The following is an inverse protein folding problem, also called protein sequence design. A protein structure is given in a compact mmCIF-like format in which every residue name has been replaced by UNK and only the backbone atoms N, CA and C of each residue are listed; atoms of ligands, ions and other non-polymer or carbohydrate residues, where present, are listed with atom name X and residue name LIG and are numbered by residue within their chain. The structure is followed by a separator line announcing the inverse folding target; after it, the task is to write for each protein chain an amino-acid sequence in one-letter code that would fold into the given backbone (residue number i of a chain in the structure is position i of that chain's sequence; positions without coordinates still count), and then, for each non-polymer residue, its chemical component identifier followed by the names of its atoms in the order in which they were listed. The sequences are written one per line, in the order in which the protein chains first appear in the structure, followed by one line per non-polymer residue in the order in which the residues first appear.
data_IF_132259463649
#
_entry.id   IF_132259463649
#
_cell.length_a   1.000
_cell.length_b   1.000
_cell.length_c   1.000
_cell.angle_alpha   90.00
_cell.angle_beta   90.00
_cell.angle_gamma   90.00
#
_symmetry.space_group_name_H-M   'P 1'
#
loop_
_entity.id
_entity.type
_entity.pdbx_description
1 polymer ?
#
# COMPACT_ATOMS: atom_id res chain seq x y z
N UNK A 1 -3.43 0.11 -20.33
CA UNK A 1 -3.47 -1.00 -19.40
C UNK A 1 -5.05 -0.74 -18.81
N UNK A 2 -5.65 0.09 -18.40
CA UNK A 2 -6.78 0.92 -17.77
C UNK A 2 -8.03 0.19 -18.25
N UNK A 3 -8.23 1.03 -19.85
CA UNK A 3 -9.32 0.55 -20.43
C UNK A 3 -9.36 -1.26 -20.85
N UNK A 4 -8.41 -1.50 -20.65
CA UNK A 4 -8.67 -3.14 -21.29
C UNK A 4 -8.66 -3.83 -19.59
N UNK A 5 -8.75 -3.21 -18.82
CA UNK A 5 -9.12 -4.37 -17.56
C UNK A 5 -9.79 -3.94 -17.08
N UNK A 6 -10.45 -2.70 -17.52
CA UNK A 6 -11.92 -2.32 -16.70
C UNK A 6 -12.95 -3.17 -16.43
N UNK A 7 -13.76 -3.91 -17.94
CA UNK A 7 -14.72 -4.84 -17.43
C UNK A 7 -14.60 -5.67 -16.48
N UNK A 8 -13.31 -6.09 -15.91
CA UNK A 8 -12.81 -7.66 -15.45
C UNK A 8 -12.09 -7.49 -13.81
N UNK A 9 -12.23 -6.09 -13.56
CA UNK A 9 -12.37 -5.94 -11.89
C UNK A 9 -13.22 -4.66 -11.33
N UNK A 10 -13.17 -5.05 -10.20
CA UNK A 10 -13.58 -3.80 -9.08
C UNK A 10 -13.21 -2.35 -8.56
N UNK A 11 -12.12 -2.88 -8.79
CA UNK A 11 -11.11 -1.38 -8.45
C UNK A 11 -9.80 -1.60 -8.81
N UNK A 12 -9.39 -0.60 -9.10
CA UNK A 12 -7.61 -0.24 -9.61
C UNK A 12 -6.62 0.07 -8.54
N UNK A 13 -5.31 -0.05 -8.54
CA UNK A 13 -4.47 0.35 -7.84
C UNK A 13 -2.76 1.02 -8.43
N UNK A 14 -2.68 2.17 -8.59
CA UNK A 14 -1.88 2.91 -8.94
C UNK A 14 -0.68 2.30 -7.96
N UNK A 15 0.32 1.15 -8.57
CA UNK A 15 0.91 0.83 -7.56
C UNK A 15 2.48 1.02 -8.64
N UNK A 16 3.33 2.12 -7.94
CA UNK A 16 4.61 3.24 -8.36
C UNK A 16 5.39 2.76 -6.87
N UNK A 17 5.19 1.56 -6.52
CA UNK A 17 6.14 1.57 -4.90
C UNK A 17 7.04 0.00 -4.92
N UNK A 18 7.12 -0.55 -5.91
CA UNK A 18 7.81 -1.84 -5.97
C UNK A 18 9.32 -1.08 -6.18
N UNK A 19 10.22 -1.95 -5.61
CA UNK A 19 11.25 -1.81 -5.33
C UNK A 19 11.75 -2.69 -6.16
N UNK A 20 11.54 -3.63 -6.91
CA UNK A 20 11.64 -4.63 -7.87
C UNK A 20 11.94 -4.28 -8.89
N UNK A 21 11.28 -3.13 -9.55
CA UNK A 21 11.50 -2.34 -10.97
C UNK A 21 12.34 -1.26 -11.00
N UNK A 22 13.63 -0.97 -11.60
CA UNK A 22 14.21 -0.04 -11.60
C UNK A 22 13.66 1.32 -11.86
N UNK A 23 13.71 2.53 -11.27
CA UNK A 23 13.52 3.59 -11.32
C UNK A 23 11.70 3.79 -10.61
N UNK A 24 11.01 2.99 -10.95
CA UNK A 24 9.40 2.63 -10.59
C UNK A 24 8.87 3.65 -9.36
N UNK A 25 10.07 4.02 -8.15
CA UNK A 25 9.86 4.74 -6.94
C UNK A 25 10.09 6.20 -7.47
N UNK A 26 10.57 6.49 -8.59
CA UNK A 26 10.66 8.20 -8.69
C UNK A 26 9.41 8.48 -9.03
N UNK A 27 8.27 7.89 -9.75
CA UNK A 27 6.93 7.52 -9.90
C UNK A 27 6.25 8.34 -8.54
N UNK A 28 6.69 8.00 -7.59
CA UNK A 28 6.15 8.51 -6.42
C UNK A 28 6.01 9.58 -6.11
N UNK A 29 7.20 10.60 -6.77
CA UNK A 29 7.08 12.08 -6.78
C UNK A 29 6.20 12.46 -7.07
N UNK A 30 5.69 14.03 -6.34
CA UNK A 30 4.63 14.28 -6.65
C UNK A 30 4.23 14.82 -7.88
N UNK A 31 5.06 15.43 -8.43
CA UNK A 31 4.78 16.16 -10.53
C UNK A 31 4.54 14.02 -11.14
N UNK A 32 5.05 13.44 -11.25
CA UNK A 32 4.99 12.42 -11.65
C UNK A 32 3.60 11.20 -10.72
N UNK A 33 3.85 11.29 -9.96
CA UNK A 33 2.24 10.25 -9.17
C UNK A 33 1.32 11.37 -9.92
N UNK A 34 0.97 12.77 -9.39
CA UNK A 34 -0.09 13.48 -9.90
C UNK A 34 -0.55 13.27 -11.41
N UNK A 35 0.51 13.23 -12.58
CA UNK A 35 0.26 13.33 -13.98
C UNK A 35 -0.30 12.01 -14.40
N UNK A 36 0.59 10.98 -13.70
CA UNK A 36 -0.42 9.70 -13.55
C UNK A 36 -1.97 9.42 -13.14
N UNK A 37 -2.00 9.79 -11.81
CA UNK A 37 -3.67 9.88 -11.19
C UNK A 37 -4.80 10.56 -11.96
N UNK A 38 -4.07 11.84 -12.68
CA UNK A 38 -4.73 12.57 -13.70
C UNK A 38 -5.45 11.94 -14.90
N UNK A 39 -4.54 11.28 -15.59
CA UNK A 39 -4.68 10.30 -16.62
C UNK A 39 -5.66 9.18 -16.50
N UNK A 40 -5.54 8.71 -15.27
CA UNK A 40 -6.43 7.76 -15.11
C UNK A 40 -7.51 8.02 -14.56
N UNK A 41 -7.88 9.49 -13.97
CA UNK A 41 -8.97 9.83 -13.88
C UNK A 41 -9.86 10.40 -14.73
N UNK A 42 -9.38 10.81 -15.63
CA UNK A 42 -9.64 11.13 -17.09
C UNK A 42 -10.21 9.74 -17.76
N UNK A 43 -9.83 8.75 -17.69
CA UNK A 43 -10.14 7.80 -18.08
C UNK A 43 -10.90 6.69 -17.45
N UNK A 44 -11.36 7.03 -16.20
CA UNK A 44 -12.60 6.84 -15.15
C UNK A 44 -13.59 7.41 -15.53
N UNK A 45 -13.21 8.66 -15.76
CA UNK A 45 -14.60 9.73 -15.81
C UNK A 45 -15.26 9.44 -17.53
N UNK A 46 -14.36 8.44 -18.27
CA UNK A 46 -15.28 8.50 -19.73
C UNK A 46 -16.33 7.08 -19.57
N UNK A 47 -16.21 6.43 -18.25
CA UNK A 47 -16.86 5.01 -18.28
C UNK A 47 -18.24 5.18 -17.84
N UNK A 48 -19.03 4.28 -18.20
CA UNK A 48 -19.81 4.50 -17.87
C UNK A 48 -20.89 4.06 -16.08
N UNK A 49 -20.15 3.64 -15.60
CA UNK A 49 -19.93 3.67 -14.15
C UNK A 49 -18.40 3.78 -13.45
N UNK A 50 -18.06 4.73 -12.58
CA UNK A 50 -16.62 5.39 -12.00
C UNK A 50 -16.29 3.83 -10.93
N UNK A 51 -14.98 3.34 -10.82
CA UNK A 51 -14.27 2.68 -10.41
C UNK A 51 -13.59 3.22 -9.46
N UNK A 52 -13.64 2.44 -7.98
CA UNK A 52 -12.63 3.12 -7.01
C UNK A 52 -10.91 3.14 -7.60
N UNK A 53 -10.23 3.97 -7.19
CA UNK A 53 -9.20 4.34 -7.46
C UNK A 53 -8.05 4.24 -6.14
N UNK A 54 -7.21 3.64 -5.94
CA UNK A 54 -6.47 3.53 -4.72
C UNK A 54 -4.75 3.73 -5.62
N UNK A 55 -3.87 4.52 -4.70
CA UNK A 55 -2.46 4.53 -4.62
C UNK A 55 -1.64 3.53 -3.34
N UNK A 56 -0.80 3.00 -4.17
CA UNK A 56 0.24 1.75 -2.86
C UNK A 56 1.45 2.31 -2.97
N UNK A 57 1.61 2.94 -1.53
CA UNK A 57 2.94 3.29 -1.70
C UNK A 57 3.79 2.49 -0.52
N UNK A 58 5.55 3.03 -0.63
CA UNK A 58 6.14 2.47 -0.44
C UNK A 58 5.96 2.54 1.49
N UNK A 59 6.89 1.72 2.02
CA UNK A 59 7.30 1.79 3.50
C UNK A 59 8.44 2.77 3.55
N UNK A 60 9.29 3.08 2.37
CA UNK A 60 11.04 3.58 2.82
C UNK A 60 11.04 5.14 2.09
N UNK A 61 9.43 6.11 2.06
CA UNK A 61 9.31 7.74 2.05
C UNK A 61 9.28 7.81 3.55
N UNK A 62 9.64 9.44 3.21
CA UNK A 62 9.27 10.16 4.62
C UNK A 62 8.40 10.83 4.76
N UNK A 63 8.26 11.88 6.01
CA UNK A 63 6.93 11.73 6.02
C UNK A 63 6.44 12.87 4.88
N UNK A 64 7.35 14.13 4.87
CA UNK A 64 6.98 15.02 3.90
C UNK A 64 6.44 14.23 2.18
N UNK A 65 7.33 13.14 1.76
CA UNK A 65 6.38 12.52 0.63
C UNK A 65 5.27 11.62 0.85
N UNK A 66 4.94 11.63 2.19
CA UNK A 66 3.37 10.86 3.13
C UNK A 66 2.74 12.07 2.73
N UNK A 67 2.77 13.10 3.10
CA UNK A 67 2.26 14.66 3.11
C UNK A 67 1.75 15.14 1.62
N UNK A 68 2.50 15.10 0.66
CA UNK A 68 2.70 15.03 -0.51
C UNK A 68 1.38 14.09 -1.91
N UNK A 69 1.89 13.01 -0.87
CA UNK A 69 0.76 11.92 -1.62
C UNK A 69 -0.70 11.73 -0.89
N UNK A 70 -0.68 12.26 0.60
CA UNK A 70 -2.19 13.02 1.00
C UNK A 70 -2.77 13.83 0.06
N UNK A 71 -1.84 14.94 0.15
CA UNK A 71 -2.61 16.50 -1.05
C UNK A 71 -2.67 15.59 -1.90
N UNK A 72 -1.99 14.78 -3.21
CA UNK A 72 -2.54 14.64 -4.57
C UNK A 72 -3.89 13.83 -4.09
N UNK A 73 -3.80 12.64 -3.34
CA UNK A 73 -4.83 12.09 -3.14
C UNK A 73 -6.65 12.44 -2.58
N UNK A 74 -6.25 13.64 -2.05
CA UNK A 74 -7.59 14.81 -1.75
C UNK A 74 -7.64 15.85 -2.96
N UNK A 75 -6.98 16.20 -3.29
CA UNK A 75 -7.03 16.88 -4.41
C UNK A 75 -7.66 16.48 -5.47
N UNK A 76 -7.19 15.37 -6.20
CA UNK A 76 -7.48 14.48 -7.42
C UNK A 76 -8.85 13.37 -7.40
N UNK A 77 -9.17 13.61 -5.65
CA UNK A 77 -10.36 12.39 -5.34
C UNK A 77 -10.09 11.00 -5.45
N UNK A 78 -9.14 10.89 -5.29
CA UNK A 78 -8.61 9.70 -4.88
C UNK A 78 -9.25 9.31 -4.14
N UNK A 79 -10.11 7.23 -4.37
CA UNK A 79 -10.16 6.50 -3.01
C UNK A 79 -9.93 5.80 -1.70
N UNK A 80 -8.45 6.19 -2.05
CA UNK A 80 -7.90 5.68 -0.74
C UNK A 80 -6.26 5.14 -1.00
N UNK A 81 -5.48 4.99 -0.31
CA UNK A 81 -4.22 4.12 0.11
C UNK A 81 -3.85 3.05 0.31
N UNK A 82 -2.85 2.38 -0.43
CA UNK A 82 -2.96 1.10 0.27
C UNK A 82 -1.15 1.51 0.96
N UNK A 83 -1.16 1.12 1.99
CA UNK A 83 0.06 1.28 2.64
C UNK A 83 0.47 -0.20 3.82
N UNK A 84 1.58 -0.95 3.45
CA UNK A 84 2.84 -0.66 2.30
C UNK A 84 3.13 -1.44 1.75
N UNK A 85 3.81 -1.37 0.15
CA UNK A 85 4.67 -2.20 -0.61
C UNK A 85 5.40 -3.32 0.46
N UNK A 86 6.31 -3.65 -0.11
CA UNK A 86 7.80 -3.98 0.82
C UNK A 86 8.84 -2.99 0.78
N UNK A 87 10.04 -3.34 1.56
CA UNK A 87 10.80 -2.53 1.98
C UNK A 87 12.42 -2.64 1.35
N UNK A 88 13.14 -2.10 1.32
CA UNK A 88 14.85 -1.89 0.80
C UNK A 88 15.47 -1.68 1.97
N UNK A 89 14.87 -1.67 3.22
CA UNK A 89 15.60 -1.44 4.30
C UNK A 89 16.01 -2.99 4.89
N UNK A 90 17.60 -2.96 5.63
CA UNK A 90 17.47 -4.31 6.01
C UNK A 90 17.97 -4.43 7.57
N UNK A 91 18.41 -3.26 7.73
CA UNK A 91 19.31 -2.80 9.38
C UNK A 91 18.60 -3.48 10.03
N UNK A 92 17.49 -3.69 10.53
CA UNK A 92 17.38 -4.77 11.83
C UNK A 92 16.94 -5.69 11.78
N UNK A 93 17.07 -7.01 10.72
CA UNK A 93 17.55 -8.18 10.46
C UNK A 93 18.27 -8.52 11.03
N UNK A 94 17.86 -9.49 11.94
CA UNK A 94 18.92 -11.14 12.59
C UNK A 94 19.15 -12.28 11.45
N UNK A 95 19.16 -12.01 10.92
CA UNK A 95 19.06 -13.05 9.84
C UNK A 95 21.05 -13.04 9.61
N UNK A 96 21.03 -14.28 8.72
CA UNK A 96 22.47 -14.41 8.52
C UNK A 96 22.99 -13.22 7.12
N UNK A 97 24.37 -12.69 6.53
CA UNK A 97 24.54 -12.25 6.02
C UNK A 97 23.70 -12.30 4.79
N UNK A 98 23.98 -13.74 4.12
CA UNK A 98 23.31 -14.19 3.03
C UNK A 98 21.94 -13.90 2.60
N UNK A 99 21.66 -14.25 3.88
CA UNK A 99 19.61 -13.90 3.64
C UNK A 99 20.06 -12.56 3.66
N UNK A 100 20.55 -11.54 4.64
CA UNK A 100 19.89 -10.34 4.55
C UNK A 100 20.49 -9.01 2.97
N UNK A 101 21.03 -9.78 2.30
CA UNK A 101 21.75 -9.24 1.02
C UNK A 101 21.32 -9.88 0.09
N UNK A 102 19.55 -10.73 0.33
CA UNK A 102 18.86 -11.47 -1.29
C UNK A 102 18.38 -10.00 -1.96
N UNK A 103 18.50 -10.11 -3.21
CA UNK A 103 17.36 -9.15 -4.24
C UNK A 103 16.21 -8.79 -2.91
N UNK A 104 15.52 -7.63 -4.13
CA UNK A 104 13.71 -7.81 -3.66
C UNK A 104 13.42 -6.97 -3.14
N UNK A 105 12.22 -7.08 -2.63
CA UNK A 105 11.35 -5.99 -1.72
C UNK A 105 11.59 -6.84 0.19
N UNK A 106 11.77 -6.51 1.12
CA UNK A 106 12.01 -7.18 2.34
C UNK A 106 9.84 -6.97 2.48
N UNK A 107 9.46 -8.34 3.25
CA UNK A 107 7.81 -8.51 3.48
C UNK A 107 7.94 -8.73 4.87
N UNK A 108 6.83 -9.41 5.24
CA UNK A 108 6.43 -10.10 6.12
C UNK A 108 7.10 -9.02 7.57
N UNK A 109 7.13 -9.83 8.45
CA UNK A 109 6.64 -9.76 9.84
C UNK A 109 8.34 -8.62 10.16
N UNK A 110 8.98 -8.45 9.71
CA UNK A 110 9.73 -7.69 9.81
C UNK A 110 9.56 -6.15 9.27
N UNK A 111 8.06 -5.66 8.58
CA UNK A 111 7.82 -4.56 8.17
C UNK A 111 6.83 -4.21 8.87
N UNK A 112 6.20 -4.82 9.71
CA UNK A 112 5.03 -4.56 10.33
C UNK A 112 4.82 -3.35 11.12
N UNK A 113 6.08 -3.06 11.68
CA UNK A 113 5.96 -1.34 12.95
C UNK A 113 5.55 -0.52 11.96
N UNK A 114 6.61 -0.09 10.83
CA UNK A 114 7.02 0.37 9.92
C UNK A 114 5.62 0.93 8.90
N UNK A 115 4.54 -0.31 8.76
CA UNK A 115 3.58 -0.67 8.02
C UNK A 115 2.44 0.54 8.82
N UNK A 116 2.45 -0.08 10.19
CA UNK A 116 1.31 0.42 10.84
C UNK A 116 2.18 2.04 11.61
N UNK A 117 3.16 2.41 11.76
CA UNK A 117 2.76 3.46 11.98
C UNK A 117 3.05 4.75 10.46
N UNK A 118 2.86 4.54 9.41
CA UNK A 118 2.77 4.98 7.99
C UNK A 118 1.39 5.14 8.32
N UNK A 119 0.99 3.71 8.45
CA UNK A 119 -0.94 3.96 8.92
C UNK A 119 -1.49 5.11 9.75
N UNK A 120 -0.55 5.25 10.99
CA UNK A 120 -1.42 6.44 12.04
C UNK A 120 -0.79 7.39 11.38
N UNK A 121 -0.15 7.62 10.55
CA UNK A 121 0.34 8.90 10.26
C UNK A 121 -0.48 9.67 9.74
N UNK A 122 -1.23 8.75 8.69
CA UNK A 122 -2.09 9.18 7.45
C UNK A 122 -3.41 8.83 7.78
N UNK A 123 -3.84 8.34 9.17
CA UNK A 123 -5.25 8.51 9.51
C UNK A 123 -5.13 9.46 10.50
N UNK A 124 -4.20 10.27 11.52
CA UNK A 124 -4.04 11.39 11.95
C UNK A 124 -4.14 12.49 10.71
N UNK A 125 -3.58 12.20 9.67
CA UNK A 125 -3.23 13.74 9.10
C UNK A 125 -4.80 14.15 8.40
N UNK A 126 -5.22 13.03 7.81
CA UNK A 126 -6.46 12.75 6.93
C UNK A 126 -7.97 13.38 8.07
N UNK A 127 -7.89 12.69 8.91
CA UNK A 127 -8.62 12.57 10.23
C UNK A 127 -9.38 11.31 10.05
N UNK A 128 -9.21 10.09 9.67
CA UNK A 128 -9.31 9.24 8.80
C UNK A 128 -10.74 9.09 7.75
N UNK A 129 -11.04 10.14 7.51
CA UNK A 129 -11.48 10.58 6.23
C UNK A 129 -11.05 9.92 4.46
N UNK A 130 -9.74 9.17 4.56
CA UNK A 130 -9.22 8.86 3.28
C UNK A 130 -8.99 7.28 3.72
N UNK A 131 -10.04 6.40 3.08
CA UNK A 131 -9.71 5.11 3.64
C UNK A 131 -8.12 4.61 3.29
N UNK A 132 -7.97 3.16 4.19
CA UNK A 132 -6.58 2.99 3.89
C UNK A 132 -6.81 1.50 4.05
N UNK A 133 -6.42 0.35 3.03
CA UNK A 133 -5.82 -0.92 2.98
C UNK A 133 -4.43 -0.77 3.85
N UNK A 134 -4.91 -1.51 4.79
CA UNK A 134 -3.16 -1.96 5.23
C UNK A 134 -2.71 -3.16 5.10
N UNK A 135 -1.67 -3.32 4.76
CA UNK A 135 -0.48 -4.62 4.47
C UNK A 135 0.25 -4.15 4.64
N UNK A 136 1.47 -4.93 5.40
CA UNK A 136 2.55 -5.77 5.74
C UNK A 136 2.84 -6.04 7.51
N UNK A 137 3.53 -7.16 7.24
CA UNK A 137 3.71 -7.93 8.59
C UNK A 137 3.04 -8.60 9.31
N UNK A 138 1.02 -8.60 8.41
CA UNK A 138 0.10 -9.07 8.90
C UNK A 138 0.57 -11.09 8.98
N UNK A 139 0.42 -11.74 10.15
CA UNK A 139 0.59 -12.80 9.60
C UNK A 139 -0.09 -13.61 10.92
N UNK A 140 -1.13 -13.36 11.56
CA UNK A 140 -2.20 -13.57 12.98
C UNK A 140 -3.29 -12.90 12.75
N UNK A 141 -4.21 -13.25 13.79
CA UNK A 141 -5.54 -12.30 14.01
C UNK A 141 -5.06 -11.04 15.09
N UNK A 142 -4.01 -10.96 15.73
CA UNK A 142 -4.03 -10.22 15.89
C UNK A 142 -3.48 -9.07 15.74
N UNK A 143 -2.31 -9.06 14.87
CA UNK A 143 -1.74 -8.61 13.57
C UNK A 143 -2.81 -7.87 12.79
N UNK A 144 -3.80 -8.43 12.53
CA UNK A 144 -4.79 -7.82 11.58
C UNK A 144 -5.83 -6.95 12.58
N UNK A 145 -5.81 -7.01 13.73
CA UNK A 145 -6.42 -6.28 14.52
C UNK A 145 -5.86 -4.95 14.84
N UNK A 146 -4.80 -4.54 15.23
CA UNK A 146 -3.32 -4.25 15.43
C UNK A 146 -3.30 -3.14 14.28
N UNK A 147 -3.36 -3.52 12.85
CA UNK A 147 -3.27 -2.73 11.86
C UNK A 147 -4.95 -2.14 11.53
N UNK A 148 -6.02 -2.35 11.98
CA UNK A 148 -6.90 -2.19 12.22
C UNK A 148 -7.30 -0.59 13.15
N UNK A 149 -6.53 -1.16 14.60
CA UNK A 149 -6.52 -0.19 15.40
C UNK A 149 -5.56 1.42 14.63
N UNK A 150 -4.52 0.99 14.16
CA UNK A 150 -3.58 1.64 13.66
C UNK A 150 -4.19 2.66 12.53
N UNK A 151 -5.46 2.61 12.05
CA UNK A 151 -6.28 3.64 11.45
C UNK A 151 -6.61 2.50 10.02
N UNK A 152 -6.36 1.75 9.81
CA UNK A 152 -6.87 0.77 8.57
C UNK A 152 -8.69 0.53 8.14
N UNK A 153 -8.94 0.84 7.35
CA UNK A 153 -10.61 0.39 6.74
C UNK A 153 -10.62 -0.99 6.47
N UNK A 154 -9.75 -1.45 5.68
CA UNK A 154 -9.87 -2.83 5.47
C UNK A 154 -7.62 -3.77 5.48
N UNK A 155 -7.75 -4.90 5.62
CA UNK A 155 -6.15 -5.27 5.30
C UNK A 155 -5.91 -5.58 4.56
N UNK A 156 -4.86 -6.32 3.93
CA UNK A 156 -4.46 -7.19 2.73
C UNK A 156 -3.29 -8.10 3.00
N UNK A 157 -3.10 -9.31 2.56
CA UNK A 157 -2.10 -9.75 2.87
C UNK A 157 -1.25 -10.90 1.92
N UNK A 158 -0.48 -10.80 1.98
CA UNK A 158 0.83 -11.74 1.30
C UNK A 158 1.50 -13.00 2.20
N UNK A 159 2.43 -12.29 2.48
CA UNK A 159 4.04 -13.05 3.27
C UNK A 159 3.09 -14.47 3.93
N UNK A 160 2.21 -13.40 5.17
CA UNK A 160 1.26 -14.22 6.08
C UNK A 160 0.35 -15.84 5.45
N UNK A 161 0.20 -15.19 3.99
CA UNK A 161 -1.05 -15.87 3.64
C UNK A 161 0.41 -17.13 3.04
N UNK A 162 1.04 -16.85 2.38
CA UNK A 162 2.14 -18.07 1.74
C UNK A 162 2.85 -18.75 3.38
N UNK A 163 3.07 -18.22 4.47
CA UNK A 163 3.16 -19.08 5.50
C UNK A 163 2.33 -20.04 6.21
N UNK A 164 0.99 -19.40 6.54
CA UNK A 164 -0.19 -19.80 7.37
C UNK A 164 -1.14 -20.63 6.09
N UNK A 165 -0.98 -19.93 5.00
CA UNK A 165 -1.97 -21.05 4.46
C UNK A 165 -3.02 -20.46 3.81
N UNK A 166 -4.00 -20.61 3.50
CA UNK A 166 -5.85 -20.12 3.67
C UNK A 166 -6.59 -19.93 4.64
N UNK A 167 -5.77 -21.07 5.87
CA UNK A 167 -6.77 -20.78 6.80
C UNK A 167 -6.22 -19.59 8.15
N UNK A 168 -5.85 -18.92 7.89
CA UNK A 168 -5.71 -17.75 8.27
C UNK A 168 -6.61 -16.63 7.52
N UNK A 169 -6.89 -16.47 6.89
CA UNK A 169 -8.03 -15.43 6.63
C UNK A 169 -8.93 -15.84 7.21
N UNK A 170 -9.76 -17.32 7.15
CA UNK A 170 -10.71 -17.50 8.19
C UNK A 170 -10.76 -17.26 9.34
N UNK A 171 -8.87 -17.18 10.02
CA UNK A 171 -9.33 -17.24 11.40
C UNK A 171 -9.11 -15.56 11.98
N UNK A 172 -8.59 -14.57 10.88
CA UNK A 172 -8.77 -13.40 10.47
C UNK A 172 -10.32 -12.75 10.57
N UNK A 173 -10.75 -13.36 10.31
CA UNK A 173 -12.36 -13.05 9.80
C UNK A 173 -13.27 -13.62 10.95
N UNK A 174 -12.90 -13.95 11.86
CA UNK A 174 -13.71 -14.70 12.94
C UNK A 174 -13.51 -13.68 14.05
#
# INVERSE_FOLDING_TARGET
CYNKLYPYVDYFVINVSSPNTPNLRDLQEKKPLELIIRNINLSNQKQKEKKPILVKISPDINNKQIDDIIDIVKTNNIDGIIATNTSVNRDNLKSELDLKNQKGGLSGKPIFSISNDIIRYIYRKTQGKVPIIGVGGIMCPDDAIEKLKSGASLIQLYTGFIYEGPSVIKKINK
#
